data_IF_216551501041
#
_entry.id   IF_216551501041
#
_cell.length_a   1.000
_cell.length_b   1.000
_cell.length_c   1.000
_cell.angle_alpha   90.00
_cell.angle_beta   90.00
_cell.angle_gamma   90.00
#
_symmetry.space_group_name_H-M   'P 1'
#
loop_
_entity.id
_entity.type
_entity.pdbx_description
1 polymer ?
#
# COMPACT_ATOMS: atom_id res chain seq x y z
N UNK A 1 5.77 3.61 -7.21
CA UNK A 1 6.21 3.72 -6.11
C UNK A 1 5.75 5.13 -5.73
N UNK A 2 5.96 6.31 -5.71
CA UNK A 2 5.24 7.42 -4.84
C UNK A 2 3.72 6.89 -4.96
N UNK A 3 3.00 7.25 -5.94
CA UNK A 3 1.81 7.82 -6.43
C UNK A 3 1.18 6.12 -5.28
N UNK A 4 1.88 4.92 -5.75
CA UNK A 4 0.99 4.28 -4.38
C UNK A 4 1.45 4.48 -3.39
N UNK A 5 1.98 4.99 -2.70
CA UNK A 5 2.31 5.36 -1.10
C UNK A 5 1.86 6.20 -0.75
N UNK A 6 1.33 7.50 -1.48
CA UNK A 6 0.09 8.97 -1.18
C UNK A 6 -0.96 8.02 -1.42
N UNK A 7 -1.54 7.11 -2.38
CA UNK A 7 -2.44 6.71 -2.08
C UNK A 7 -2.73 5.27 -0.60
N UNK A 8 -1.92 4.97 -0.34
CA UNK A 8 -2.19 3.96 0.58
C UNK A 8 -2.15 5.12 2.29
N UNK A 9 -1.53 5.97 1.97
CA UNK A 9 -1.47 7.24 3.57
C UNK A 9 -2.66 7.60 3.02
N UNK A 10 -3.62 7.74 2.09
CA UNK A 10 -5.02 8.67 2.07
C UNK A 10 -6.12 7.77 2.35
N UNK A 11 -5.51 6.48 2.11
CA UNK A 11 -6.53 5.13 2.50
C UNK A 11 -6.54 4.90 3.98
N UNK A 12 -5.36 5.14 4.49
CA UNK A 12 -4.63 4.77 6.43
C UNK A 12 -5.19 5.43 6.85
N UNK A 13 -5.43 7.16 6.72
CA UNK A 13 -6.21 7.58 7.31
C UNK A 13 -7.43 7.67 7.39
N UNK A 14 -8.32 6.89 6.72
CA UNK A 14 -9.71 6.90 6.51
C UNK A 14 -10.14 5.49 6.42
N UNK A 15 -9.73 4.44 6.76
CA UNK A 15 -10.35 2.63 6.91
C UNK A 15 -9.06 1.91 8.34
N UNK A 16 -8.29 2.72 8.52
CA UNK A 16 -7.11 1.87 9.53
C UNK A 16 -6.74 1.11 9.29
N UNK A 17 -5.73 0.60 10.40
CA UNK A 17 -4.63 -0.22 9.61
C UNK A 17 -4.90 -1.81 9.29
N UNK A 18 -5.60 -2.39 9.51
CA UNK A 18 -6.43 -4.09 9.43
C UNK A 18 -6.64 -4.59 7.95
N UNK A 19 -6.81 -3.39 7.23
CA UNK A 19 -6.87 -3.78 5.83
C UNK A 19 -5.27 -3.54 5.19
N UNK A 20 -4.07 -3.19 5.68
CA UNK A 20 -3.48 -2.88 4.77
C UNK A 20 -2.18 -4.12 4.23
N UNK A 21 -2.01 -4.60 5.16
CA UNK A 21 -1.24 -5.95 5.13
C UNK A 21 -2.14 -7.17 4.44
N UNK A 22 -3.29 -7.05 3.62
CA UNK A 22 -4.21 -7.38 3.02
C UNK A 22 -3.32 -7.16 1.84
N UNK A 23 -3.03 -8.31 0.61
CA UNK A 23 -3.04 -7.64 -1.14
C UNK A 23 -4.70 -7.30 -1.57
N UNK A 24 -5.59 -7.54 -0.93
CA UNK A 24 -6.86 -7.26 -1.27
C UNK A 24 -7.52 -5.34 -1.39
N UNK A 25 -6.26 -4.89 -0.20
CA UNK A 25 -6.46 -3.41 -0.74
C UNK A 25 -6.10 -3.18 -2.36
N UNK A 26 -5.08 -3.79 -3.07
CA UNK A 26 -4.93 -3.32 -4.16
C UNK A 26 -5.55 -3.48 -5.31
N UNK A 27 -6.92 -4.15 -5.14
CA UNK A 27 -7.97 -4.30 -5.92
C UNK A 27 -8.74 -3.95 -5.38
N UNK A 28 -8.92 -2.19 -4.50
CA UNK A 28 -9.58 -1.18 -4.57
C UNK A 28 -9.14 -0.10 -5.32
N UNK A 29 -10.29 1.06 -5.38
CA UNK A 29 -9.59 2.54 -6.23
C UNK A 29 -8.80 2.75 -4.99
N UNK A 30 -7.85 4.06 -5.19
CA UNK A 30 -7.62 4.30 -6.49
C UNK A 30 -6.21 3.41 -7.10
N UNK A 31 -6.19 2.01 -6.31
CA UNK A 31 -4.74 1.19 -6.88
C UNK A 31 -4.98 0.40 -7.90
N UNK A 32 -6.15 0.11 -8.20
CA UNK A 32 -7.09 -0.53 -9.83
C UNK A 32 -6.35 0.30 -11.14
N UNK A 33 -6.35 1.90 -10.82
CA UNK A 33 -6.12 2.85 -11.88
C UNK A 33 -4.91 2.81 -11.58
N UNK A 34 -4.05 2.26 -10.95
CA UNK A 34 -2.21 3.03 -10.88
C UNK A 34 -2.05 1.78 -11.55
N UNK A 35 -2.44 0.62 -11.41
CA UNK A 35 -2.02 -0.71 -12.37
C UNK A 35 -2.67 -2.45 -11.34
N UNK A 36 -2.23 -3.56 -11.90
CA UNK A 36 -2.25 -4.51 -11.20
C UNK A 36 -1.48 -4.76 -9.92
N UNK A 37 -1.88 -5.71 -8.79
CA UNK A 37 -1.55 -6.08 -7.89
C UNK A 37 -0.53 -6.26 -8.27
N UNK A 38 0.05 -7.48 -8.88
CA UNK A 38 1.15 -7.54 -9.35
C UNK A 38 1.94 -6.91 -10.09
N UNK A 39 2.02 -6.20 -10.68
CA UNK A 39 2.69 -4.78 -10.95
C UNK A 39 3.10 -3.99 -9.94
N UNK A 40 2.27 -3.33 -9.40
CA UNK A 40 2.39 -3.02 -7.96
C UNK A 40 3.19 -3.12 -6.98
N UNK A 41 3.11 -4.25 -6.77
CA UNK A 41 4.60 -5.37 -5.61
C UNK A 41 5.47 -5.44 -6.66
N UNK A 42 5.48 -6.21 -7.93
CA UNK A 42 6.86 -5.61 -8.56
C UNK A 42 7.42 -4.07 -8.67
N UNK A 43 6.93 -3.45 -8.40
CA UNK A 43 7.54 -1.90 -8.38
C UNK A 43 8.03 -1.38 -6.69
N UNK A 44 8.03 -2.31 -6.15
CA UNK A 44 8.09 -2.18 -4.84
C UNK A 44 9.72 -2.91 -4.65
N UNK A 45 9.86 -3.88 -5.66
CA UNK A 45 11.00 -4.66 -5.81
C UNK A 45 10.60 -6.38 -4.77
N UNK A 46 9.25 -6.48 -5.17
CA UNK A 46 8.43 -7.88 -4.46
C UNK A 46 7.97 -8.08 -3.39
N UNK A 47 7.56 -8.68 -3.05
CA UNK A 47 6.63 -9.21 -2.20
C UNK A 47 6.46 -8.42 -0.81
N UNK A 48 8.00 -9.24 -0.31
CA UNK A 48 8.92 -8.54 1.03
C UNK A 48 8.90 -7.31 1.15
N UNK A 49 9.11 -6.59 0.08
CA UNK A 49 9.89 -5.12 0.00
C UNK A 49 8.26 -4.02 0.02
N UNK A 50 6.92 -4.58 -0.10
CA UNK A 50 6.35 -4.11 -0.38
C UNK A 50 5.76 -3.88 1.20
N UNK A 51 5.87 -4.96 1.85
CA UNK A 51 5.56 -5.63 3.19
C UNK A 51 5.73 -4.32 4.16
N UNK A 52 7.21 -4.74 3.88
CA UNK A 52 8.31 -3.88 4.22
C UNK A 52 7.64 -2.41 4.43
N UNK A 53 7.72 -1.85 3.15
CA UNK A 53 7.74 -0.21 3.22
C UNK A 53 6.38 0.11 3.79
N UNK A 54 5.69 -0.76 3.55
CA UNK A 54 3.50 -0.87 4.09
C UNK A 54 3.80 -0.39 5.80
N UNK A 55 4.86 -1.26 5.81
CA UNK A 55 4.84 -1.27 7.93
C UNK A 55 6.09 -0.44 8.02
N UNK A 56 6.75 0.14 7.36
CA UNK A 56 7.66 1.66 7.88
C UNK A 56 6.80 2.56 7.81
N UNK A 57 5.83 2.84 6.64
CA UNK A 57 4.48 3.62 6.52
C UNK A 57 3.64 3.96 7.24
N UNK A 58 3.27 2.75 8.28
CA UNK A 58 2.75 2.58 9.48
C UNK A 58 2.85 2.77 10.57
N UNK A 59 4.49 2.26 10.86
CA UNK A 59 5.32 3.14 12.36
C UNK A 59 5.22 4.76 11.93
N UNK A 60 5.39 5.49 10.97
CA UNK A 60 5.41 6.79 11.00
C UNK A 60 4.54 7.69 10.90
N UNK A 61 3.13 6.48 10.66
CA UNK A 61 2.00 7.63 10.83
C UNK A 61 1.67 7.56 12.38
N UNK A 62 1.91 6.27 13.66
CA UNK A 62 1.23 6.27 14.81
C UNK A 62 2.56 6.40 15.83
N UNK A 63 3.75 6.84 15.29
CA UNK A 63 4.64 7.44 16.08
C UNK A 63 4.49 8.84 16.66
#
# INVERSE_FOLDING_TARGET
AKEVLEALLDKYMDEGISELESMEILKLNPFTEIGTPAKIIKSFGGREKYIQTVKELEEQIYA
#
